data_IF_809179481589
#
_entry.id   IF_809179481589
#
_cell.length_a   1.000
_cell.length_b   1.000
_cell.length_c   1.000
_cell.angle_alpha   90.00
_cell.angle_beta   90.00
_cell.angle_gamma   90.00
#
_symmetry.space_group_name_H-M   'P 1'
#
loop_
_entity.id
_entity.type
_entity.pdbx_description
1 polymer ?
#
# COMPACT_ATOMS: atom_id res chain seq x y z
N UNK A 1 11.15 -20.84 -22.03
CA UNK A 1 11.64 -19.60 -21.06
C UNK A 1 11.15 -19.37 -19.75
N UNK A 2 12.15 -19.65 -18.76
CA UNK A 2 12.41 -20.13 -17.89
C UNK A 2 11.53 -19.35 -16.53
N UNK A 3 10.01 -19.04 -16.09
CA UNK A 3 9.60 -17.94 -15.77
C UNK A 3 9.56 -18.36 -14.25
N UNK A 4 10.57 -19.04 -13.48
CA UNK A 4 10.97 -19.51 -12.40
C UNK A 4 12.10 -18.68 -11.34
N UNK A 5 11.93 -17.07 -11.31
CA UNK A 5 12.80 -16.68 -10.95
C UNK A 5 12.35 -15.42 -10.01
N UNK A 6 11.04 -15.43 -9.33
CA UNK A 6 10.82 -14.93 -8.13
C UNK A 6 11.65 -14.85 -7.00
N UNK A 7 12.66 -14.33 -6.63
CA UNK A 7 12.95 -14.57 -5.08
C UNK A 7 12.23 -15.05 -4.71
N UNK A 8 13.07 -16.19 -3.27
CA UNK A 8 12.12 -16.56 -2.33
C UNK A 8 11.93 -15.51 -1.49
N UNK A 9 10.90 -15.10 -0.58
CA UNK A 9 10.30 -14.57 0.14
C UNK A 9 11.41 -14.34 1.37
N UNK A 10 11.80 -13.20 1.48
CA UNK A 10 12.84 -13.29 2.70
C UNK A 10 11.90 -12.60 3.71
N UNK A 11 12.53 -12.85 5.08
CA UNK A 11 11.79 -12.25 6.50
C UNK A 11 12.28 -11.22 7.07
N UNK A 12 12.19 -10.28 7.28
CA UNK A 12 12.92 -9.42 8.20
C UNK A 12 11.68 -8.66 9.52
N UNK A 13 12.44 -9.72 10.48
CA UNK A 13 12.36 -9.29 12.23
C UNK A 13 12.05 -7.61 11.88
N UNK A 14 11.26 -7.46 12.49
CA UNK A 14 10.51 -5.97 12.78
C UNK A 14 10.05 -5.77 14.22
N UNK A 15 11.33 -5.35 14.71
CA UNK A 15 11.39 -4.81 16.18
C UNK A 15 10.55 -3.21 16.39
N UNK A 16 9.46 -3.24 16.95
CA UNK A 16 8.69 -2.33 17.67
C UNK A 16 9.79 -1.86 19.14
N UNK A 17 9.50 -0.29 19.07
CA UNK A 17 10.11 0.53 20.18
C UNK A 17 9.76 0.35 21.43
N UNK A 18 8.39 -0.75 21.15
CA UNK A 18 7.66 -1.43 22.85
C UNK A 18 8.04 -3.47 22.91
N UNK A 19 9.17 -3.63 22.38
CA UNK A 19 9.78 -4.52 22.22
C UNK A 19 8.84 -5.65 21.65
N UNK A 20 7.88 -5.11 20.86
CA UNK A 20 6.92 -6.32 19.86
C UNK A 20 7.51 -6.73 18.74
N UNK A 21 7.79 -7.72 18.00
CA UNK A 21 8.54 -8.48 17.19
C UNK A 21 7.08 -9.03 15.99
N UNK A 22 7.48 -8.57 14.85
CA UNK A 22 6.58 -8.82 13.83
C UNK A 22 7.50 -9.00 13.02
N UNK A 23 7.20 -10.56 12.24
CA UNK A 23 7.40 -10.49 10.93
C UNK A 23 6.79 -10.20 9.88
N UNK A 24 8.12 -9.83 8.40
CA UNK A 24 7.50 -8.70 7.55
C UNK A 24 8.47 -9.40 6.33
N UNK A 25 7.45 -9.92 5.46
CA UNK A 25 7.92 -10.71 4.24
C UNK A 25 8.32 -9.40 3.09
N UNK A 26 9.20 -9.90 2.27
CA UNK A 26 9.90 -8.95 1.33
C UNK A 26 10.77 -9.55 0.21
N UNK A 27 10.35 -8.88 -0.77
CA UNK A 27 11.37 -9.34 -2.10
C UNK A 27 12.60 -8.07 -2.56
N UNK A 28 13.67 -8.47 -2.77
CA UNK A 28 14.50 -7.53 -3.97
C UNK A 28 14.90 -8.17 -5.24
N UNK A 29 15.20 -7.70 -6.16
CA UNK A 29 15.31 -7.42 -6.95
C UNK A 29 16.64 -6.49 -7.53
N UNK A 30 17.95 -6.89 -8.28
CA UNK A 30 19.07 -6.34 -8.11
C UNK A 30 19.92 -6.76 -8.97
N UNK A 31 19.98 -6.28 -10.56
CA UNK A 31 20.70 -7.08 -11.69
C UNK A 31 22.27 -7.39 -11.47
N UNK A 32 22.94 -6.38 -10.63
CA UNK A 32 24.10 -6.11 -10.13
C UNK A 32 24.35 -6.21 -8.53
N UNK A 33 26.00 -7.05 -8.21
CA UNK A 33 26.79 -6.71 -7.34
C UNK A 33 26.97 -4.94 -6.86
N UNK A 34 27.22 -4.93 -7.88
CA UNK A 34 27.43 -3.32 -7.47
C UNK A 34 27.01 -2.17 -7.05
N UNK A 35 25.39 -2.40 -7.49
CA UNK A 35 24.49 -1.77 -6.81
C UNK A 35 24.65 -1.97 -4.90
N UNK A 36 25.87 -1.55 -4.41
CA UNK A 36 26.23 -2.26 -3.63
C UNK A 36 25.15 -1.32 -2.51
N UNK A 37 25.61 -1.58 -0.96
CA UNK A 37 24.71 -0.41 -0.11
C UNK A 37 25.13 1.15 0.04
N UNK A 38 26.27 1.71 -1.01
CA UNK A 38 26.90 3.14 -0.89
C UNK A 38 26.41 3.76 -2.21
N UNK A 39 25.67 3.16 -2.88
CA UNK A 39 25.07 3.96 -4.42
C UNK A 39 24.97 5.02 -4.13
N UNK A 40 25.14 6.16 -4.72
CA UNK A 40 24.66 7.50 -4.66
C UNK A 40 23.09 7.32 -5.51
N UNK A 41 22.97 6.22 -6.27
CA UNK A 41 21.22 5.91 -6.78
C UNK A 41 19.82 5.32 -5.51
N UNK A 42 19.37 6.23 -5.60
CA UNK A 42 18.36 5.82 -4.60
C UNK A 42 17.74 4.45 -4.56
N UNK A 43 17.66 3.19 -3.78
CA UNK A 43 16.84 2.59 -3.79
C UNK A 43 15.39 2.38 -4.26
N UNK A 44 14.96 1.85 -5.12
CA UNK A 44 13.29 1.80 -5.10
C UNK A 44 12.53 0.73 -4.08
N UNK A 45 11.53 1.68 -3.45
CA UNK A 45 10.90 0.65 -2.10
C UNK A 45 9.10 0.60 -2.58
N UNK A 46 8.15 -0.68 -3.10
CA UNK A 46 7.32 -1.06 -3.53
C UNK A 46 6.50 -1.13 -2.83
N UNK A 47 5.21 -0.34 -2.42
CA UNK A 47 4.42 -0.50 -0.73
C UNK A 47 3.28 -0.70 -1.73
N UNK A 48 2.31 -1.77 -1.98
CA UNK A 48 1.24 -2.41 -2.42
C UNK A 48 -0.18 -1.45 -1.83
N UNK A 49 -1.13 -1.81 -2.25
CA UNK A 49 -2.59 -1.24 -2.15
C UNK A 49 -3.64 -2.51 -0.81
N UNK A 50 -4.22 -1.91 -0.48
CA UNK A 50 -5.54 -2.95 -0.02
C UNK A 50 -5.72 -4.22 -0.41
N UNK A 51 -5.78 -5.50 0.79
CA UNK A 51 -5.68 -6.51 0.28
C UNK A 51 -4.65 -7.09 -0.83
N UNK A 52 -3.78 -6.44 -0.93
CA UNK A 52 -2.53 -7.30 -1.79
C UNK A 52 -1.58 -7.53 -1.21
N UNK A 53 -0.23 -7.61 -2.04
CA UNK A 53 0.86 -7.95 -1.30
C UNK A 53 2.25 -7.36 -2.52
N UNK A 54 3.65 -7.28 -1.84
CA UNK A 54 4.22 -7.15 -2.75
C UNK A 54 4.56 -7.96 -4.06
N UNK A 55 3.95 -9.19 -4.01
CA UNK A 55 3.95 -9.99 -5.17
C UNK A 55 3.16 -9.11 -6.53
N UNK A 56 2.39 -8.26 -6.24
CA UNK A 56 1.23 -7.31 -7.28
C UNK A 56 2.21 -6.33 -7.87
N UNK A 57 3.48 -6.29 -7.44
CA UNK A 57 4.23 -5.65 -8.02
C UNK A 57 5.43 -6.23 -9.27
N UNK A 58 4.81 -7.67 -9.66
CA UNK A 58 4.94 -8.90 -10.32
C UNK A 58 5.82 -8.46 -11.97
N UNK A 59 5.44 -7.11 -12.70
CA UNK A 59 5.66 -6.70 -13.56
C UNK A 59 6.33 -5.68 -13.54
N UNK A 60 6.62 -4.97 -12.45
CA UNK A 60 7.50 -3.68 -12.08
C UNK A 60 8.85 -4.13 -10.97
N UNK A 61 8.89 -4.91 -10.40
CA UNK A 61 9.91 -5.44 -9.30
C UNK A 61 11.13 -5.71 -10.30
N UNK A 62 11.11 -6.45 -11.49
CA UNK A 62 12.39 -6.91 -12.27
C UNK A 62 12.83 -5.88 -13.08
N UNK A 63 12.06 -4.93 -13.39
CA UNK A 63 12.17 -4.52 -14.99
C UNK A 63 12.90 -3.20 -13.50
N UNK A 64 12.35 -2.80 -12.58
CA UNK A 64 13.19 -1.67 -12.24
C UNK A 64 14.67 -2.24 -11.30
N UNK A 65 14.47 -3.50 -11.20
CA UNK A 65 15.57 -4.13 -10.41
C UNK A 65 16.69 -3.88 -11.73
N UNK A 66 16.82 -3.76 -12.11
CA UNK A 66 18.23 -3.52 -13.94
C UNK A 66 18.32 -2.83 -13.52
N UNK A 67 17.38 -1.41 -13.19
CA UNK A 67 18.72 0.08 -12.56
C UNK A 67 18.49 0.12 -11.37
N UNK A 68 18.24 0.33 -10.46
CA UNK A 68 18.81 0.48 -9.12
C UNK A 68 17.94 -0.89 -8.27
N UNK A 69 18.30 -1.13 -7.22
CA UNK A 69 18.16 -2.15 -6.04
C UNK A 69 16.35 -1.63 -5.70
N UNK A 70 15.65 -2.83 -5.72
CA UNK A 70 14.09 -2.58 -6.54
C UNK A 70 13.65 -3.25 -5.00
N UNK A 71 13.13 -3.07 -4.04
CA UNK A 71 12.07 -3.64 -2.82
C UNK A 71 10.77 -3.94 -3.16
N UNK A 72 9.54 -5.14 -2.62
CA UNK A 72 8.77 -4.88 -1.88
C UNK A 72 8.67 -5.88 -1.11
N UNK A 73 7.57 -5.22 -0.26
CA UNK A 73 7.36 -5.87 1.03
C UNK A 73 5.97 -5.61 1.58
N UNK A 74 5.47 -6.76 1.82
CA UNK A 74 4.13 -6.65 2.59
C UNK A 74 4.07 -6.07 3.83
N UNK A 75 3.13 -5.25 3.88
CA UNK A 75 2.33 -5.00 4.66
C UNK A 75 2.01 -5.56 5.96
N UNK A 76 2.07 -5.02 7.29
CA UNK A 76 1.37 -6.17 8.31
C UNK A 76 0.28 -6.03 8.14
N UNK A 77 -0.27 -7.37 8.51
CA UNK A 77 -1.55 -7.67 7.89
C UNK A 77 -2.07 -8.58 6.55
N UNK A 78 -1.38 -8.64 5.75
CA UNK A 78 -1.05 -8.83 5.04
C UNK A 78 -0.27 -9.63 3.79
N UNK A 79 -0.44 -10.75 2.67
CA UNK A 79 0.82 -11.02 2.24
C UNK A 79 1.18 -12.09 3.02
N UNK A 80 2.54 -12.47 3.12
CA UNK A 80 3.37 -13.31 3.99
C UNK A 80 3.58 -12.62 4.76
N UNK A 81 3.45 -11.26 5.59
CA UNK A 81 4.10 -10.43 6.93
C UNK A 81 2.97 -11.07 8.11
N UNK A 82 3.33 -10.77 9.20
CA UNK A 82 2.63 -11.04 10.08
C UNK A 82 1.18 -10.59 10.46
N UNK A 83 0.13 -11.46 10.38
CA UNK A 83 -1.40 -11.00 10.68
C UNK A 83 -2.27 -11.34 11.81
N UNK A 84 -1.85 -9.84 12.53
CA UNK A 84 -2.41 -10.33 14.15
C UNK A 84 -3.81 -9.86 14.43
N UNK A 85 -4.32 -9.89 15.09
CA UNK A 85 -5.98 -9.52 15.59
C UNK A 85 -5.14 -8.00 15.59
N UNK A 86 -6.58 -7.55 15.17
CA UNK A 86 -6.92 -6.38 15.17
C UNK A 86 -7.64 -5.94 16.58
N UNK A 87 -7.46 -4.93 16.69
CA UNK A 87 -7.76 -3.84 18.09
C UNK A 87 -8.54 -2.50 17.79
N UNK A 88 -9.66 -2.71 18.09
CA UNK A 88 -10.37 -1.61 17.65
C UNK A 88 -10.50 -0.57 18.79
N UNK A 89 -10.25 0.89 18.51
CA UNK A 89 -10.42 2.17 19.60
C UNK A 89 -11.06 1.16 21.04
N UNK A 90 -10.92 1.11 22.18
CA UNK A 90 -12.03 0.79 23.82
C UNK A 90 -11.98 -0.43 23.71
N UNK A 91 -10.89 -1.50 22.80
CA UNK A 91 -10.91 -3.04 22.99
C UNK A 91 -9.43 -3.72 23.78
N UNK A 92 -9.29 -4.49 24.52
CA UNK A 92 -8.13 -4.82 25.22
C UNK A 92 -7.66 -6.04 24.69
N UNK A 93 -6.35 -6.22 25.03
CA UNK A 93 -6.15 -7.90 23.89
C UNK A 93 -7.03 -9.26 25.13
N UNK A 94 -7.24 -9.76 24.74
CA UNK A 94 -7.85 -10.95 25.70
C UNK A 94 -6.74 -11.30 26.42
N UNK A 95 -7.49 -11.61 28.03
CA UNK A 95 -7.10 -11.75 29.02
C UNK A 95 -6.01 -13.09 29.07
N UNK A 96 -4.63 -12.73 28.93
CA UNK A 96 -3.75 -13.61 28.61
C UNK A 96 -3.02 -13.45 27.66
N UNK A 97 -3.16 -12.65 26.49
CA UNK A 97 -2.35 -12.00 25.27
C UNK A 97 -1.95 -10.73 25.68
N UNK A 98 -0.94 -10.77 26.80
CA UNK A 98 -0.31 -9.23 26.67
C UNK A 98 1.12 -9.75 25.77
N UNK A 99 0.76 -10.43 24.70
CA UNK A 99 1.85 -10.03 23.80
C UNK A 99 1.37 -9.21 22.53
N UNK A 100 1.75 -7.84 22.45
CA UNK A 100 1.26 -7.17 21.23
C UNK A 100 1.72 -8.03 19.90
N UNK A 101 2.83 -9.45 19.69
CA UNK A 101 2.84 -9.63 18.48
C UNK A 101 1.79 -10.23 17.96
N UNK A 102 0.68 -11.03 18.85
CA UNK A 102 -0.94 -11.79 18.67
C UNK A 102 -2.10 -10.05 18.86
N UNK A 103 -1.71 -9.10 19.02
CA UNK A 103 -2.62 -7.96 18.81
C UNK A 103 -2.08 -7.02 19.12
N UNK A 104 -2.74 -5.89 17.35
CA UNK A 104 -2.64 -4.90 17.39
C UNK A 104 -3.43 -3.68 16.87
N UNK A 105 -3.56 -2.11 16.89
CA UNK A 105 -3.95 -1.46 16.46
C UNK A 105 -3.58 -0.69 14.84
N UNK A 106 -4.71 -1.75 13.56
CA UNK A 106 -4.00 -0.76 12.27
C UNK A 106 -3.78 0.28 11.78
N UNK A 107 -2.98 0.89 11.68
CA UNK A 107 -2.71 2.31 11.56
C UNK A 107 -2.07 2.97 10.42
N UNK A 108 -2.19 3.92 9.38
CA UNK A 108 -0.98 4.34 8.59
C UNK A 108 -0.06 4.64 9.66
N UNK A 109 0.07 5.36 10.48
CA UNK A 109 1.09 5.38 11.48
C UNK A 109 2.51 4.01 11.69
N UNK A 110 1.40 2.62 11.99
CA UNK A 110 1.87 1.28 11.88
C UNK A 110 2.36 0.97 10.97
N UNK A 111 1.69 1.55 9.49
CA UNK A 111 2.35 1.09 8.18
C UNK A 111 3.44 1.95 7.74
N UNK A 112 3.09 3.42 8.04
CA UNK A 112 4.25 3.95 7.71
C UNK A 112 5.70 4.03 8.42
N UNK A 113 5.30 3.54 9.58
CA UNK A 113 6.46 3.30 10.72
C UNK A 113 7.55 2.22 10.02
N UNK A 114 6.44 1.03 9.80
CA UNK A 114 7.27 -0.28 9.39
C UNK A 114 8.33 -0.35 8.10
N UNK A 115 7.44 0.76 7.09
CA UNK A 115 8.33 1.05 5.89
C UNK A 115 9.66 1.61 6.25
N UNK A 116 9.63 3.10 6.84
CA UNK A 116 10.17 3.56 7.48
C UNK A 116 11.47 3.02 8.26
N UNK A 117 11.48 2.39 9.06
CA UNK A 117 12.35 1.30 9.71
C UNK A 117 12.64 0.21 8.78
N UNK A 118 11.70 -0.37 7.59
CA UNK A 118 12.29 -1.15 7.14
C UNK A 118 13.79 -0.98 6.31
N UNK A 119 13.28 0.69 5.55
CA UNK A 119 14.35 1.69 4.92
C UNK A 119 15.37 1.59 5.49
N UNK A 120 15.57 1.82 6.92
CA UNK A 120 16.32 1.90 7.76
C UNK A 120 17.57 0.74 8.02
N UNK A 121 16.96 -0.35 8.48
CA UNK A 121 17.35 -1.77 8.63
C UNK A 121 17.81 -2.51 7.68
N UNK A 122 17.08 -2.71 6.21
CA UNK A 122 17.19 -3.46 5.46
C UNK A 122 17.84 -2.71 4.25
N UNK A 123 17.06 -1.52 4.08
CA UNK A 123 17.90 -1.11 2.53
C UNK A 123 19.43 -0.05 2.86
N UNK A 124 19.27 0.57 4.01
CA UNK A 124 20.56 1.17 4.17
C UNK A 124 20.94 2.13 3.29
N UNK A 125 20.04 3.25 2.64
CA UNK A 125 20.71 3.73 2.01
C UNK A 125 19.26 4.94 1.30
N UNK A 126 19.89 5.92 0.68
CA UNK A 126 18.04 7.13 0.26
C UNK A 126 17.14 6.30 -0.46
N UNK A 127 16.21 6.67 -0.17
CA UNK A 127 15.11 5.42 -1.08
C UNK A 127 14.06 6.92 -1.82
N UNK A 128 13.10 6.11 -2.71
CA UNK A 128 12.78 6.94 -3.24
C UNK A 128 11.34 5.47 -3.46
N UNK A 129 10.47 6.36 -2.77
CA UNK A 129 8.83 5.35 -1.95
C UNK A 129 7.80 5.30 -3.34
N UNK A 130 7.42 4.06 -3.83
CA UNK A 130 6.12 4.00 -4.72
C UNK A 130 5.43 3.43 -4.09
N UNK A 131 3.87 4.09 -4.16
CA UNK A 131 2.87 3.33 -3.43
C UNK A 131 1.37 3.27 -4.07
N UNK A 132 0.79 2.29 -4.10
CA UNK A 132 0.04 2.21 -5.17
C UNK A 132 -1.54 2.07 -3.91
N UNK A 133 -2.80 2.77 -4.08
CA UNK A 133 -3.92 3.20 -3.84
C UNK A 133 -3.45 3.66 -2.09
N UNK A 134 -3.78 2.81 -1.34
CA UNK A 134 -3.30 2.90 0.57
C UNK A 134 -1.90 2.73 0.48
N UNK A 135 -1.19 2.12 -0.39
CA UNK A 135 0.07 1.87 -0.15
C UNK A 135 0.53 3.69 -0.39
N UNK A 136 0.28 4.49 -1.16
CA UNK A 136 0.44 5.72 -1.40
C UNK A 136 0.58 6.60 -0.14
N UNK A 137 -0.55 6.38 0.46
CA UNK A 137 -0.81 7.18 1.98
C UNK A 137 0.24 6.82 2.92
N UNK A 138 0.80 5.76 3.01
CA UNK A 138 1.76 4.51 3.80
C UNK A 138 3.07 5.85 3.31
N UNK A 139 3.46 5.54 2.33
CA UNK A 139 4.23 5.67 1.55
C UNK A 139 4.54 7.73 1.86
N UNK A 140 3.91 8.10 2.12
CA UNK A 140 3.80 9.56 2.19
C UNK A 140 3.87 9.55 3.73
N UNK A 141 3.59 8.98 4.39
CA UNK A 141 3.64 8.42 6.25
C UNK A 141 4.82 8.31 6.34
N UNK A 142 5.55 7.41 5.81
CA UNK A 142 6.99 7.00 5.58
C UNK A 142 7.79 7.99 5.28
N UNK A 143 7.64 8.89 4.31
CA UNK A 143 8.41 10.03 3.59
C UNK A 143 8.95 10.77 4.79
N UNK A 144 7.92 11.48 5.71
CA UNK A 144 7.87 12.39 6.42
C UNK A 144 9.19 11.59 7.60
N UNK A 145 8.89 10.02 8.50
CA UNK A 145 9.56 9.55 9.03
C UNK A 145 11.04 9.17 8.61
N UNK A 146 11.30 9.41 7.21
CA UNK A 146 12.76 9.32 7.05
C UNK A 146 12.80 10.54 6.32
N UNK A 147 12.31 11.47 6.58
CA UNK A 147 13.49 12.93 6.33
C UNK A 147 13.80 12.73 5.16
N UNK A 148 15.43 13.47 5.25
CA UNK A 148 16.25 13.24 3.81
C UNK A 148 16.85 12.17 3.51
N UNK A 149 16.54 10.99 4.15
CA UNK A 149 16.50 9.63 3.49
C UNK A 149 15.62 9.45 2.43
N UNK A 150 14.16 9.61 2.50
CA UNK A 150 13.33 9.86 1.38
C UNK A 150 13.89 10.81 0.09
N UNK A 151 13.90 10.57 -0.54
CA UNK A 151 14.21 11.09 -2.05
C UNK A 151 13.25 11.84 -2.82
N UNK A 152 11.74 10.91 -2.50
CA UNK A 152 10.58 11.18 -3.44
C UNK A 152 9.98 10.27 -3.25
N UNK A 153 8.51 10.26 -3.55
CA UNK A 153 7.44 9.63 -3.41
C UNK A 153 6.75 9.29 -4.80
N UNK A 154 6.21 8.51 -5.22
CA UNK A 154 5.64 8.53 -6.45
C UNK A 154 4.51 7.72 -5.95
N UNK A 155 2.90 8.47 -5.95
CA UNK A 155 1.53 7.99 -5.92
C UNK A 155 1.02 7.46 -7.00
N UNK A 156 0.83 6.11 -7.31
CA UNK A 156 0.13 5.74 -8.23
C UNK A 156 -1.86 5.64 -7.52
N UNK A 157 -2.62 5.98 -8.55
CA UNK A 157 -3.95 6.13 -7.72
C UNK A 157 -3.79 6.19 -6.51
N UNK A 158 -3.39 7.31 -5.71
CA UNK A 158 -3.12 7.32 -4.17
C UNK A 158 -4.98 7.00 -3.84
N UNK A 159 -5.26 6.40 -2.59
CA UNK A 159 -6.37 6.42 -1.92
C UNK A 159 -6.84 7.83 -1.26
N UNK A 160 -7.88 8.08 -1.83
CA UNK A 160 -8.81 9.37 -1.43
C UNK A 160 -9.46 9.41 0.46
N UNK A 161 -9.72 8.14 0.60
CA UNK A 161 -10.43 7.85 1.89
C UNK A 161 -11.81 8.50 1.69
N UNK A 162 -12.38 8.65 0.92
CA UNK A 162 -14.00 8.82 0.98
C UNK A 162 -14.72 8.99 2.25
N UNK A 163 -14.62 7.91 2.81
CA UNK A 163 -15.27 7.52 3.96
C UNK A 163 -14.74 8.00 5.30
N UNK A 164 -13.63 8.60 5.71
CA UNK A 164 -13.04 9.26 6.46
C UNK A 164 -13.68 10.51 7.47
N UNK A 165 -13.70 10.33 8.57
CA UNK A 165 -14.32 11.38 9.29
C UNK A 165 -14.42 13.17 8.93
N UNK A 166 -12.80 13.01 8.91
CA UNK A 166 -12.89 14.29 8.29
C UNK A 166 -13.51 14.82 6.95
N UNK A 167 -13.50 13.72 6.03
CA UNK A 167 -14.62 14.03 4.82
C UNK A 167 -15.52 14.07 5.49
N UNK A 168 -16.75 13.80 6.03
CA UNK A 168 -17.82 14.10 6.45
C UNK A 168 -18.86 15.13 5.65
N UNK A 169 -17.92 16.76 5.77
CA UNK A 169 -18.77 17.66 5.42
C UNK A 169 -18.62 17.72 4.12
N UNK A 170 -17.93 16.96 3.14
CA UNK A 170 -18.48 16.96 1.54
C UNK A 170 -19.46 15.66 1.63
N UNK A 171 -19.88 15.27 2.03
CA UNK A 171 -20.99 13.76 1.90
C UNK A 171 -22.45 14.34 2.11
N UNK A 172 -23.19 13.66 1.33
CA UNK A 172 -24.78 14.12 2.06
C UNK A 172 -24.81 13.95 3.33
N UNK A 173 -25.99 14.74 3.93
CA UNK A 173 -26.09 15.44 5.17
C UNK A 173 -27.01 14.04 5.67
N UNK A 174 -27.60 13.01 4.97
CA UNK A 174 -27.98 11.79 5.71
C UNK A 174 -27.02 11.04 5.54
N UNK A 175 -26.25 10.94 5.22
CA UNK A 175 -25.04 10.06 5.79
C UNK A 175 -24.13 10.42 7.36
N UNK A 176 -24.69 11.65 7.87
CA UNK A 176 -24.06 11.76 9.32
C UNK A 176 -25.30 10.53 10.00
N UNK A 177 -26.02 10.51 10.09
CA UNK A 177 -27.67 9.89 10.42
C UNK A 177 -27.52 8.35 10.05
N UNK A 178 -26.73 7.76 9.35
CA UNK A 178 -26.80 6.53 9.46
C UNK A 178 -25.28 6.04 9.81
N UNK A 179 -24.15 6.94 9.54
CA UNK A 179 -22.46 6.64 9.56
C UNK A 179 -22.75 5.61 11.44
N UNK A 180 -23.06 6.27 12.33
CA UNK A 180 -22.95 5.72 13.38
C UNK A 180 -23.43 4.10 13.65
N UNK A 181 -24.23 4.02 12.74
CA UNK A 181 -25.06 2.40 12.65
C UNK A 181 -23.69 1.71 11.84
N UNK A 182 -23.23 2.34 10.70
CA UNK A 182 -22.19 1.11 9.80
C UNK A 182 -21.23 1.08 10.77
N UNK A 183 -20.45 1.93 11.42
CA UNK A 183 -19.60 2.00 12.42
C UNK A 183 -19.67 1.19 13.43
N UNK A 184 -20.72 0.74 14.41
CA UNK A 184 -21.36 -0.10 15.38
C UNK A 184 -21.65 -1.83 14.53
N UNK A 185 -21.69 -1.46 13.17
CA UNK A 185 -21.50 -2.84 12.52
C UNK A 185 -20.42 -3.65 11.94
N UNK A 186 -19.98 -2.52 11.45
CA UNK A 186 -18.48 -3.10 10.65
C UNK A 186 -17.23 -3.46 12.02
N UNK A 187 -17.49 -3.00 13.00
CA UNK A 187 -16.86 -2.49 14.06
C UNK A 187 -17.07 -4.69 14.81
N UNK A 188 -18.39 -4.58 14.80
CA UNK A 188 -18.61 -6.59 15.05
C UNK A 188 -17.91 -7.25 14.29
N UNK A 189 -17.06 -8.03 15.15
CA UNK A 189 -15.95 -9.01 14.53
C UNK A 189 -16.34 -10.14 13.80
N UNK A 190 -17.59 -10.51 14.03
CA UNK A 190 -18.45 -11.73 12.83
C UNK A 190 -18.82 -11.60 11.88
N UNK A 191 -19.18 -10.03 12.24
CA UNK A 191 -19.77 -9.19 10.97
C UNK A 191 -18.51 -8.90 9.97
N UNK A 192 -17.30 -8.72 10.46
CA UNK A 192 -16.17 -8.08 9.16
C UNK A 192 -15.39 -9.56 8.96
N UNK A 193 -15.65 -10.37 9.81
CA UNK A 193 -15.05 -11.73 9.22
C UNK A 193 -15.94 -12.16 8.19
N UNK A 194 -17.23 -12.15 8.41
CA UNK A 194 -18.60 -13.06 7.59
C UNK A 194 -18.14 -12.15 6.00
N UNK A 195 -17.90 -10.40 6.17
CA UNK A 195 -17.92 -10.03 4.66
C UNK A 195 -16.73 -9.85 4.05
N UNK A 196 -15.17 -10.14 5.13
CA UNK A 196 -14.18 -10.54 4.48
C UNK A 196 -14.26 -12.05 3.44
N UNK A 197 -15.03 -13.02 4.57
CA UNK A 197 -14.61 -14.38 3.63
C UNK A 197 -15.51 -13.91 2.52
N UNK A 198 -16.65 -13.15 2.32
CA UNK A 198 -17.19 -13.46 1.08
C UNK A 198 -16.21 -12.63 0.14
N UNK A 199 -15.74 -11.78 0.44
CA UNK A 199 -14.67 -10.58 -0.41
C UNK A 199 -13.86 -11.26 -0.77
N UNK A 200 -13.14 -12.04 -0.23
CA UNK A 200 -11.78 -13.37 -0.08
C UNK A 200 -12.38 -14.56 -1.58
N UNK A 201 -13.34 -14.63 -1.91
CA UNK A 201 -13.68 -15.40 -2.78
C UNK A 201 -12.98 -15.27 -4.60
N UNK A 202 -12.56 -16.56 -4.98
CA UNK A 202 -11.82 -16.00 -6.33
C UNK A 202 -12.80 -15.34 -7.59
N UNK A 203 -14.50 -15.95 -7.25
CA UNK A 203 -14.88 -14.83 -8.30
C UNK A 203 -15.48 -13.35 -8.10
N UNK A 204 -15.31 -13.16 -6.41
CA UNK A 204 -15.34 -12.02 -6.19
C UNK A 204 -14.37 -10.76 -5.96
N UNK A 205 -12.91 -11.54 -5.99
CA UNK A 205 -11.65 -11.19 -6.03
C UNK A 205 -11.49 -10.49 -8.02
N UNK A 206 -12.03 -11.99 -8.63
CA UNK A 206 -12.25 -11.65 -10.05
C UNK A 206 -13.02 -10.46 -11.17
N UNK A 207 -14.08 -10.08 -10.07
CA UNK A 207 -15.11 -9.55 -10.50
C UNK A 207 -14.73 -7.87 -9.91
N UNK A 208 -13.77 -7.61 -8.78
CA UNK A 208 -13.62 -6.22 -8.20
C UNK A 208 -12.07 -5.90 -9.21
N UNK A 209 -11.47 -7.33 -9.82
CA UNK A 209 -10.54 -6.73 -10.40
C UNK A 209 -10.76 -6.33 -12.20
N UNK A 210 -12.04 -6.94 -12.60
CA UNK A 210 -12.95 -6.55 -13.89
C UNK A 210 -13.46 -4.70 -13.52
N UNK A 211 -13.50 -4.17 -12.48
CA UNK A 211 -14.21 -2.93 -12.22
C UNK A 211 -12.51 -2.06 -12.09
N UNK A 212 -11.21 -2.50 -11.35
CA UNK A 212 -10.20 -1.74 -11.00
C UNK A 212 -9.58 -1.87 -12.35
N UNK A 213 -9.63 -2.70 -13.22
CA UNK A 213 -9.03 -3.04 -14.47
C UNK A 213 -9.83 -2.32 -15.97
N UNK A 214 -10.39 -1.33 -16.39
CA UNK A 214 -10.84 -1.40 -17.44
C UNK A 214 -10.69 -1.65 -18.63
N UNK A 215 -9.39 -2.02 -18.94
CA UNK A 215 -9.12 -2.79 -20.26
C UNK A 215 -9.03 -3.97 -20.06
N UNK A 216 -9.49 -4.69 -18.62
CA UNK A 216 -9.46 -6.08 -18.84
C UNK A 216 -7.84 -6.49 -19.00
N UNK A 217 -6.60 -5.75 -19.21
CA UNK A 217 -5.65 -6.50 -19.50
C UNK A 217 -4.66 -7.08 -17.89
N UNK A 218 -4.24 -8.47 -17.83
CA UNK A 218 -3.26 -8.82 -17.12
C UNK A 218 -4.31 -9.60 -16.16
N UNK A 219 -5.67 -9.57 -15.86
CA UNK A 219 -6.49 -10.48 -15.06
C UNK A 219 -6.61 -11.57 -15.21
N UNK A 220 -5.36 -12.23 -14.93
CA UNK A 220 -5.52 -13.86 -15.38
C UNK A 220 -5.75 -14.52 -14.11
N UNK A 221 -5.34 -15.92 -14.33
CA UNK A 221 -5.32 -17.10 -12.77
C UNK A 221 -4.69 -16.52 -11.97
N UNK A 222 -3.29 -16.45 -11.98
CA UNK A 222 -2.39 -16.01 -11.47
C UNK A 222 -2.81 -15.02 -10.76
N UNK A 223 -3.21 -13.53 -11.02
CA UNK A 223 -3.41 -12.13 -9.99
C UNK A 223 -4.21 -12.56 -9.18
N UNK A 224 -5.44 -13.39 -9.47
CA UNK A 224 -6.26 -14.04 -8.88
C UNK A 224 -5.80 -14.97 -7.74
N UNK A 225 -5.23 -15.76 -8.15
CA UNK A 225 -4.62 -16.52 -7.39
C UNK A 225 -3.41 -15.89 -5.96
N UNK A 226 -2.89 -15.09 -6.61
CA UNK A 226 -2.14 -13.89 -5.77
C UNK A 226 -2.23 -13.26 -4.84
N UNK A 227 -3.44 -12.99 -5.14
CA UNK A 227 -4.90 -12.08 -4.00
C UNK A 227 -5.35 -13.10 -3.28
N UNK A 228 -5.54 -13.99 -3.73
CA UNK A 228 -6.54 -15.10 -3.34
C UNK A 228 -6.02 -15.96 -2.16
N UNK A 229 -4.55 -16.32 -2.56
CA UNK A 229 -3.52 -17.31 -1.51
C UNK A 229 -3.34 -16.30 -0.18
N UNK A 230 -2.89 -15.15 0.15
CA UNK A 230 -3.01 -14.22 1.42
C UNK A 230 -4.27 -14.47 2.34
N UNK A 231 -5.49 -14.58 1.03
CA UNK A 231 -6.76 -14.30 2.57
C UNK A 231 -6.84 -15.70 3.03
N UNK A 232 -6.11 -17.22 2.49
CA UNK A 232 -6.85 -18.06 3.10
C UNK A 232 -5.67 -18.42 4.72
N UNK A 233 -4.74 -17.10 4.96
CA UNK A 233 -4.00 -17.36 6.15
C UNK A 233 -4.90 -16.96 7.59
N UNK A 234 -5.02 -17.31 8.55
CA UNK A 234 -5.64 -17.61 9.58
C UNK A 234 -6.25 -15.93 10.27
N UNK A 235 -5.22 -14.85 10.20
CA UNK A 235 -5.00 -13.44 10.68
C UNK A 235 -5.45 -12.43 9.40
N UNK A 236 -6.28 -12.79 8.23
CA UNK A 236 -6.55 -12.34 7.26
C UNK A 236 -7.52 -11.76 7.13
N UNK A 237 -8.54 -11.78 8.16
CA UNK A 237 -9.77 -10.95 8.08
C UNK A 237 -9.56 -9.86 9.43
N UNK A 238 -8.64 -10.01 10.17
CA UNK A 238 -8.08 -9.05 11.11
C UNK A 238 -7.99 -7.94 10.56
N UNK A 239 -6.42 -8.02 9.46
CA UNK A 239 -6.35 -6.78 8.44
C UNK A 239 -7.52 -6.24 8.18
N UNK A 240 -8.92 -6.69 7.73
CA UNK A 240 -9.34 -6.01 6.75
C UNK A 240 -10.36 -5.96 7.70
N UNK A 241 -11.10 -6.12 8.93
CA UNK A 241 -11.50 -5.72 10.05
C UNK A 241 -10.67 -4.42 10.63
N UNK A 242 -9.39 -4.50 10.71
CA UNK A 242 -8.72 -2.75 11.07
C UNK A 242 -9.11 -1.87 9.87
N UNK A 243 -8.43 -2.09 8.78
CA UNK A 243 -8.76 -1.52 7.80
C UNK A 243 -10.30 -0.13 7.72
N UNK A 244 -11.46 -1.63 7.48
CA UNK A 244 -12.81 -1.10 7.28
C UNK A 244 -12.98 -0.26 8.40
N UNK A 245 -12.72 0.07 9.64
CA UNK A 245 -12.55 0.51 10.61
C UNK A 245 -11.81 1.43 11.39
N UNK A 246 -10.54 2.07 9.93
CA UNK A 246 -10.23 3.84 10.18
C UNK A 246 -11.04 4.73 9.82
N UNK A 247 -11.93 5.10 10.44
CA UNK A 247 -12.43 6.26 10.45
C UNK A 247 -11.98 7.29 10.12
N UNK A 248 -11.17 7.37 11.43
CA UNK A 248 -10.14 9.08 11.75
C UNK A 248 -8.52 8.75 11.66
N UNK A 249 -7.95 8.28 10.20
CA UNK A 249 -6.46 8.65 10.03
C UNK A 249 -5.85 9.24 9.44
N UNK A 250 -4.74 9.41 8.88
CA UNK A 250 -4.31 10.33 7.78
C UNK A 250 -4.80 9.96 6.51
N UNK A 251 -4.86 11.19 6.04
CA UNK A 251 -5.50 11.56 4.73
C UNK A 251 -3.99 11.99 3.79
N UNK A 252 -4.36 11.42 2.47
CA UNK A 252 -3.03 11.87 1.83
C UNK A 252 -3.03 13.51 1.22
N UNK A 253 -4.08 14.24 1.54
CA UNK A 253 -3.89 16.03 1.34
C UNK A 253 -3.18 16.35 3.14
N UNK A 254 -3.50 15.95 3.90
CA UNK A 254 -2.95 16.58 5.29
C UNK A 254 -1.27 16.14 5.19
N UNK A 255 -0.89 14.77 4.80
CA UNK A 255 0.29 14.05 4.50
C UNK A 255 1.12 15.14 3.65
N UNK A 256 0.82 15.77 2.31
CA UNK A 256 1.19 16.60 1.41
C UNK A 256 1.46 17.68 1.80
N UNK A 257 0.80 18.32 2.63
CA UNK A 257 0.75 20.09 3.24
C UNK A 257 1.60 20.13 3.58
N UNK A 258 2.53 19.52 4.57
CA UNK A 258 3.75 19.10 5.05
C UNK A 258 4.91 18.39 4.42
N UNK A 259 5.32 17.93 3.77
CA UNK A 259 6.06 16.97 2.95
C UNK A 259 7.05 17.60 2.45
N UNK A 260 7.99 17.39 2.76
CA UNK A 260 9.64 18.31 2.02
C UNK A 260 9.82 17.51 0.97
N UNK A 261 10.07 16.12 0.40
CA UNK A 261 10.34 15.59 -0.34
C UNK A 261 9.05 15.32 -1.73
N UNK A 262 9.74 15.85 -2.85
CA UNK A 262 9.27 15.92 -4.39
C UNK A 262 8.29 14.40 -4.43
N UNK A 263 7.00 14.88 -4.51
CA UNK A 263 5.94 13.61 -5.46
C UNK A 263 5.60 14.15 -7.12
N UNK A 264 5.68 12.72 -7.87
CA UNK A 264 5.12 12.72 -9.02
C UNK A 264 3.92 11.78 -8.48
N UNK A 265 2.59 12.15 -9.21
CA UNK A 265 1.70 11.07 -9.30
C UNK A 265 1.34 10.66 -10.77
N UNK A 266 1.36 9.43 -10.89
CA UNK A 266 0.63 8.66 -11.88
C UNK A 266 -0.51 7.83 -11.42
N UNK A 267 -1.75 8.10 -12.31
CA UNK A 267 -3.35 8.11 -12.19
C UNK A 267 -3.61 7.88 -13.47
N UNK A 268 -4.57 6.44 -13.12
CA UNK A 268 -5.14 5.88 -14.09
C UNK A 268 -6.84 7.00 -14.44
N UNK A 269 -6.86 7.27 -15.40
CA UNK A 269 -8.23 8.29 -15.95
C UNK A 269 -9.68 7.43 -15.56
N UNK A 270 -9.69 6.32 -15.93
CA UNK A 270 -10.74 5.07 -15.51
C UNK A 270 -10.87 4.85 -14.24
N UNK A 271 -9.90 4.96 -12.95
CA UNK A 271 -10.25 4.72 -11.81
C UNK A 271 -11.58 4.99 -10.93
N UNK A 272 -12.37 3.55 -10.81
CA UNK A 272 -13.75 3.46 -10.41
C UNK A 272 -13.92 4.09 -9.16
N UNK A 273 -12.69 4.59 -8.39
CA UNK A 273 -12.52 4.92 -6.84
C UNK A 273 -12.64 5.74 -6.45
N UNK A 274 -11.15 6.29 -7.36
CA UNK A 274 -10.34 7.50 -6.97
C UNK A 274 -10.36 8.18 -8.40
N UNK A 275 -10.88 9.31 -8.11
CA UNK A 275 -11.50 10.43 -9.25
C UNK A 275 -9.85 10.97 -9.36
N UNK A 276 -9.62 10.95 -10.82
CA UNK A 276 -8.53 12.03 -11.18
C UNK A 276 -8.34 13.26 -11.13
N UNK A 277 -9.60 14.19 -11.17
CA UNK A 277 -10.06 15.10 -10.51
C UNK A 277 -9.15 15.49 -9.51
N UNK A 278 -8.90 14.88 -8.31
CA UNK A 278 -8.45 15.06 -6.85
C UNK A 278 -7.18 15.30 -6.91
N UNK A 279 -6.25 14.25 -8.58
CA UNK A 279 -4.85 14.62 -8.50
C UNK A 279 -4.53 15.56 -9.12
N UNK A 280 -5.33 15.86 -10.16
CA UNK A 280 -5.40 17.24 -10.96
C UNK A 280 -5.32 18.63 -9.62
N UNK A 281 -6.38 18.45 -8.87
CA UNK A 281 -6.29 19.92 -7.38
C UNK A 281 -5.17 19.25 -6.96
N UNK A 282 -4.35 17.99 -6.82
CA UNK A 282 -3.54 17.87 -5.64
C UNK A 282 -2.25 18.34 -6.36
N UNK A 283 -2.02 18.87 -7.93
CA UNK A 283 -1.07 18.84 -8.95
C UNK A 283 -1.11 20.66 -8.61
N UNK A 284 -2.28 21.05 -8.45
CA UNK A 284 -2.14 22.72 -8.36
C UNK A 284 -2.27 22.73 -7.09
N UNK A 285 -2.24 22.54 -6.01
CA UNK A 285 -2.57 22.96 -4.76
C UNK A 285 -1.08 22.91 -3.96
N UNK A 286 -0.41 21.26 -4.20
CA UNK A 286 0.87 21.00 -3.19
C UNK A 286 1.64 21.52 -3.73
N UNK A 287 2.26 22.47 -3.40
CA UNK A 287 3.79 22.89 -4.05
C UNK A 287 4.92 21.28 -4.21
N UNK A 288 4.62 20.20 -3.14
CA UNK A 288 5.96 19.30 -3.38
C UNK A 288 4.92 18.24 -4.31
N UNK A 289 4.14 18.49 -4.84
CA UNK A 289 3.82 17.68 -6.49
C UNK A 289 4.07 18.40 -7.66
N UNK A 290 5.18 17.65 -8.23
CA UNK A 290 6.14 18.33 -9.30
C UNK A 290 5.84 17.89 -10.53
N UNK A 291 4.79 16.33 -11.09
CA UNK A 291 4.13 16.23 -11.72
C UNK A 291 3.08 14.92 -11.87
N UNK A 292 2.07 15.07 -12.73
CA UNK A 292 0.62 13.95 -13.00
C UNK A 292 1.05 13.47 -14.36
N UNK A 293 0.60 12.15 -14.46
CA UNK A 293 0.74 11.75 -15.72
C UNK A 293 -0.17 10.55 -15.57
N UNK A 294 -1.50 10.98 -16.05
CA UNK A 294 -3.23 10.35 -16.73
C UNK A 294 -2.56 9.28 -18.04
N UNK A 295 -3.15 8.12 -17.14
CA UNK A 295 -2.72 7.14 -18.55
C UNK A 295 -4.70 6.81 -18.55
N UNK A 296 -4.86 7.38 -19.57
CA UNK A 296 -6.41 7.61 -20.55
C UNK A 296 -6.87 6.20 -20.66
N UNK A 297 -6.06 4.97 -20.35
CA UNK A 297 -6.64 3.50 -20.62
C UNK A 297 -7.21 2.46 -19.34
N UNK A 298 -6.35 3.05 -18.17
CA UNK A 298 -6.26 2.78 -16.90
C UNK A 298 -6.59 2.56 -15.55
N UNK A 299 -7.08 1.85 -14.97
CA UNK A 299 -7.97 1.93 -13.69
C UNK A 299 -7.07 2.28 -12.52
N UNK A 300 -7.78 1.67 -11.36
CA UNK A 300 -6.94 1.66 -10.38
C UNK A 300 -5.71 1.10 -10.10
N UNK A 301 -5.18 -0.06 -10.76
CA UNK A 301 -3.96 -0.67 -10.55
C UNK A 301 -2.93 -0.65 -11.86
N UNK A 302 -2.76 0.75 -12.37
CA UNK A 302 -2.18 0.84 -13.77
C UNK A 302 -0.63 0.44 -13.46
N UNK A 303 0.07 0.44 -12.71
CA UNK A 303 1.13 -0.52 -12.47
C UNK A 303 1.02 -2.22 -12.64
N UNK A 304 -0.05 -2.64 -12.87
CA UNK A 304 0.09 -4.17 -12.71
C UNK A 304 -1.25 -4.41 -14.59
N UNK A 305 -1.91 -3.56 -14.54
CA UNK A 305 -2.82 -3.24 -15.86
C UNK A 305 -2.19 -2.97 -16.72
N UNK A 306 -0.98 -1.75 -16.85
CA UNK A 306 -0.42 -0.99 -18.23
C UNK A 306 0.65 -1.06 -17.94
N UNK A 307 1.80 -2.37 -17.11
CA UNK A 307 3.16 -1.92 -16.49
C UNK A 307 4.25 -1.77 -17.57
N UNK A 308 4.28 -1.72 -18.72
CA UNK A 308 5.19 -1.15 -19.57
C UNK A 308 5.11 0.31 -19.48
N UNK A 309 3.74 0.77 -19.42
CA UNK A 309 3.77 2.76 -19.41
C UNK A 309 4.12 2.92 -18.43
N UNK A 310 3.73 1.85 -16.90
CA UNK A 310 3.83 2.68 -15.77
C UNK A 310 5.48 2.20 -15.17
N UNK A 311 6.62 1.55 -15.74
CA UNK A 311 7.89 1.04 -15.82
C UNK A 311 8.38 2.19 -16.47
N UNK A 312 8.29 2.66 -17.73
CA UNK A 312 9.04 3.69 -18.25
C UNK A 312 8.71 5.02 -17.60
N UNK A 313 7.84 5.45 -17.27
CA UNK A 313 7.42 6.81 -16.34
C UNK A 313 7.95 6.58 -15.20
N UNK A 314 7.91 5.64 -14.42
CA UNK A 314 8.60 4.70 -13.23
C UNK A 314 10.39 5.31 -13.66
N UNK A 315 11.17 4.57 -14.29
CA UNK A 315 12.43 5.04 -14.96
C UNK A 315 12.99 6.47 -15.06
N UNK A 316 11.89 7.14 -15.78
CA UNK A 316 11.62 8.92 -16.40
C UNK A 316 11.92 9.52 -14.53
N UNK A 317 11.38 9.33 -14.10
CA UNK A 317 10.90 9.99 -12.66
C UNK A 317 12.85 9.49 -12.02
N UNK A 318 13.05 7.67 -11.43
CA UNK A 318 13.39 7.74 -11.35
C UNK A 318 15.25 8.34 -11.48
N UNK A 319 15.15 8.96 -12.94
CA UNK A 319 16.68 9.63 -13.14
C UNK A 319 16.90 10.83 -12.88
N UNK A 320 15.70 11.89 -12.06
CA UNK A 320 15.65 12.90 -11.40
C UNK A 320 16.76 12.74 -10.30
N UNK A 321 16.55 12.02 -9.91
CA UNK A 321 17.44 11.68 -8.64
C UNK A 321 18.84 10.75 -8.79
#
# INVERSE_FOLDING_TARGET
MDQSLVPADSIWTWKQADGCSLEVAWQCHADTPEQGQNSSVPAVVLVHGFGASGNHWRHNLPVLGKRTRTYALDLIGFGGSSQPQALLAGEQPALGQADRSQSLVYSFDLWGQQVADFCKAVVQGPVVLVGNSIGGVVALRAAQLLEDHCKGVVLIDCAQRLMDDKQLATQPAWMAWIRPLLKALVSQRWLSTALFRNAARPRVIRSVLKQAYPSGNNIDDQLVELLYKPTQRPGAAEAFRGFINLFNDHLAPDLLDNLQQPVDLIWGQKDPWEPVSEAQEWEQRFSCVRSLKILTNAGHCPHDESPEVVNNELITILKKY
#
